data_IF_335078988386
#
_entry.id   IF_335078988386
#
_cell.length_a   1.000
_cell.length_b   1.000
_cell.length_c   1.000
_cell.angle_alpha   90.00
_cell.angle_beta   90.00
_cell.angle_gamma   90.00
#
_symmetry.space_group_name_H-M   'P 1'
#
loop_
_entity.id
_entity.type
_entity.pdbx_description
1 polymer ?
#
# COMPACT_ATOMS: atom_id res chain seq x y z
N UNK A 1 -8.79 21.87 12.70
CA UNK A 1 -8.69 21.24 11.55
C UNK A 1 -7.20 21.31 10.99
N UNK A 2 -6.41 20.13 10.81
CA UNK A 2 -5.32 20.21 10.11
C UNK A 2 -5.25 19.60 9.10
N UNK A 3 -4.39 20.58 8.18
CA UNK A 3 -4.32 20.57 6.65
C UNK A 3 -4.17 19.01 6.08
N UNK A 4 -5.64 19.07 5.48
CA UNK A 4 -6.11 17.55 4.39
C UNK A 4 -4.50 17.02 3.49
N UNK A 5 -4.06 16.28 4.48
CA UNK A 5 -2.67 15.46 4.01
C UNK A 5 -2.97 14.48 2.58
N UNK A 6 -2.34 15.07 1.28
CA UNK A 6 -2.37 14.72 -0.09
C UNK A 6 -3.15 12.93 0.14
N UNK A 7 -2.34 12.24 0.72
CA UNK A 7 -2.26 10.96 1.11
C UNK A 7 -3.61 10.45 1.92
N UNK A 8 -4.23 11.35 2.55
CA UNK A 8 -5.24 10.83 3.67
C UNK A 8 -6.96 11.52 2.13
N UNK A 9 -6.61 12.11 1.53
CA UNK A 9 -7.69 12.41 0.39
C UNK A 9 -7.50 11.28 -0.44
N UNK A 10 -6.71 11.20 -1.26
CA UNK A 10 -6.29 10.02 -1.88
C UNK A 10 -6.38 8.65 -1.56
N UNK A 11 -6.20 8.39 0.16
CA UNK A 11 -6.99 7.10 0.52
C UNK A 11 -8.05 7.07 0.57
N UNK A 12 -9.39 8.23 1.00
CA UNK A 12 -10.62 8.34 1.37
C UNK A 12 -11.30 8.34 -0.29
N UNK A 13 -10.38 9.11 -1.00
CA UNK A 13 -11.29 8.83 -2.49
C UNK A 13 -11.60 7.56 -3.14
N UNK A 14 -10.61 6.54 -2.78
CA UNK A 14 -10.51 5.27 -3.29
C UNK A 14 -11.05 4.26 -2.44
N UNK A 15 -11.25 4.20 -1.23
CA UNK A 15 -11.65 3.35 0.07
C UNK A 15 -12.95 2.94 0.20
N UNK A 16 -13.78 3.14 -1.18
CA UNK A 16 -15.03 3.04 -1.91
C UNK A 16 -14.66 1.73 -1.85
N UNK A 17 -14.15 1.48 -2.48
CA UNK A 17 -13.89 -0.22 -3.81
C UNK A 17 -13.07 -1.54 -2.65
N UNK A 18 -12.85 -0.95 -1.16
CA UNK A 18 -12.82 -2.05 -0.62
C UNK A 18 -11.37 -2.74 -0.48
N UNK A 19 -10.45 -2.44 -1.20
CA UNK A 19 -8.89 -3.14 -1.62
C UNK A 19 -7.64 -2.45 -0.34
N UNK A 20 -8.52 -2.27 1.04
CA UNK A 20 -8.13 -2.07 2.03
C UNK A 20 -7.08 -0.40 1.98
N UNK A 21 -5.80 -0.21 2.11
CA UNK A 21 -5.39 1.42 2.43
C UNK A 21 -4.25 1.45 0.89
N UNK A 22 -5.25 2.43 -0.32
CA UNK A 22 -4.13 3.23 -1.07
C UNK A 22 -3.49 3.67 -0.84
N UNK A 23 -2.23 3.61 -1.51
CA UNK A 23 -0.63 4.71 -0.84
C UNK A 23 -1.06 5.61 -2.20
N UNK A 24 -0.78 6.91 -2.09
CA UNK A 24 -0.18 7.55 -2.81
C UNK A 24 0.78 6.98 -3.59
N UNK A 25 2.19 6.92 -2.93
CA UNK A 25 3.19 6.36 -3.28
C UNK A 25 3.82 5.14 -3.09
N UNK A 26 3.09 3.64 -3.83
CA UNK A 26 3.62 2.16 -3.37
C UNK A 26 4.87 2.20 -3.60
N UNK A 27 5.86 3.06 -4.08
CA UNK A 27 7.16 2.21 -4.10
C UNK A 27 7.63 2.14 -3.05
N UNK A 28 8.24 1.38 -2.20
CA UNK A 28 9.03 1.28 -1.20
C UNK A 28 10.09 1.99 -1.00
N UNK A 29 10.26 3.27 0.20
CA UNK A 29 11.49 4.17 0.47
C UNK A 29 12.71 2.76 0.92
N UNK A 30 13.47 3.64 0.22
CA UNK A 30 15.01 3.20 0.61
C UNK A 30 14.86 4.24 2.04
N UNK A 31 15.46 3.24 2.96
CA UNK A 31 16.01 3.64 4.53
C UNK A 31 17.59 3.53 4.40
N UNK A 32 18.18 4.88 4.52
CA UNK A 32 19.69 4.63 4.62
C UNK A 32 20.11 4.97 3.51
N UNK A 33 21.47 5.90 3.40
CA UNK A 33 21.92 6.19 2.16
C UNK A 33 23.28 5.21 1.71
N UNK A 34 23.35 4.39 2.26
CA UNK A 34 24.64 3.48 1.97
C UNK A 34 23.96 2.11 1.23
N UNK A 35 23.77 1.38 0.40
CA UNK A 35 23.49 0.48 -0.80
C UNK A 35 24.20 -0.81 0.37
N UNK A 36 23.05 -1.16 1.42
CA UNK A 36 23.59 -2.70 2.27
C UNK A 36 23.35 -3.59 0.69
N UNK A 37 23.76 -4.69 0.31
CA UNK A 37 23.63 -5.35 -0.77
C UNK A 37 22.42 -6.06 -0.17
N UNK A 38 21.72 -6.34 0.98
CA UNK A 38 20.38 -6.80 1.64
C UNK A 38 19.48 -6.31 1.49
N UNK A 39 20.25 -4.85 1.39
CA UNK A 39 18.58 -3.93 1.62
C UNK A 39 17.98 -3.33 -0.22
N UNK A 40 18.41 -3.97 -0.94
CA UNK A 40 18.46 -4.34 -2.79
C UNK A 40 16.99 -5.11 -2.95
N UNK A 41 17.48 -6.17 -2.71
CA UNK A 41 16.41 -7.18 -2.22
C UNK A 41 15.29 -6.75 -1.61
N UNK A 42 15.59 -6.54 -0.46
CA UNK A 42 14.30 -5.92 0.37
C UNK A 42 13.18 -5.01 -0.37
N UNK A 43 14.04 -3.86 -1.05
CA UNK A 43 13.39 -3.10 -1.82
C UNK A 43 12.25 -4.36 -3.29
N UNK A 44 13.45 -4.82 -3.98
CA UNK A 44 12.52 -5.72 -5.11
C UNK A 44 11.42 -6.47 -4.93
N UNK A 45 11.24 -7.00 -3.93
CA UNK A 45 10.16 -8.10 -3.24
C UNK A 45 9.08 -6.89 -2.70
N UNK A 46 9.37 -5.75 -2.56
CA UNK A 46 8.38 -5.09 -2.13
C UNK A 46 7.70 -4.94 -0.93
N UNK A 47 6.69 -4.44 -0.40
CA UNK A 47 5.87 -4.65 0.74
C UNK A 47 4.94 -5.80 0.81
N UNK A 48 5.64 -6.61 2.55
CA UNK A 48 5.01 -8.13 2.53
C UNK A 48 4.01 -8.14 3.72
N UNK A 49 3.60 -9.40 3.90
CA UNK A 49 2.39 -9.76 4.59
C UNK A 49 3.05 -9.60 6.00
N UNK A 50 3.13 -8.89 6.82
CA UNK A 50 3.38 -9.16 8.52
C UNK A 50 4.32 -7.59 8.59
N UNK A 51 4.66 -6.72 7.29
CA UNK A 51 5.43 -5.64 7.49
C UNK A 51 4.40 -4.95 8.68
N UNK A 52 5.55 -4.59 9.72
CA UNK A 52 4.99 -3.32 10.69
C UNK A 52 5.15 -1.81 9.86
N UNK A 53 4.28 -1.37 10.14
CA UNK A 53 5.56 0.32 9.57
C UNK A 53 4.10 1.38 9.74
N UNK A 54 4.65 2.48 8.87
CA UNK A 54 4.24 3.85 8.93
C UNK A 54 3.72 4.21 7.88
N UNK A 55 2.59 5.14 7.16
CA UNK A 55 2.44 5.78 6.08
C UNK A 55 3.02 7.19 6.69
N UNK A 56 3.92 7.51 5.81
CA UNK A 56 4.48 9.34 5.52
C UNK A 56 3.29 10.24 4.79
N UNK A 57 3.47 11.18 5.33
CA UNK A 57 3.09 12.61 4.61
C UNK A 57 2.92 12.63 3.03
N UNK A 58 4.11 11.82 2.89
CA UNK A 58 4.78 11.80 1.37
C UNK A 58 4.27 11.17 0.78
N UNK A 59 3.24 9.92 1.52
CA UNK A 59 2.38 9.00 0.81
C UNK A 59 2.99 7.63 0.46
N UNK A 60 4.11 7.47 1.01
CA UNK A 60 5.05 6.12 1.24
C UNK A 60 4.60 5.61 2.70
N UNK A 61 4.76 3.86 2.43
CA UNK A 61 4.65 3.37 3.58
C UNK A 61 6.63 2.88 3.71
N UNK A 62 6.44 3.38 5.39
CA UNK A 62 8.11 3.08 6.06
C UNK A 62 8.12 1.54 6.64
N UNK A 63 8.32 0.36 6.03
CA UNK A 63 8.53 -0.71 6.95
C UNK A 63 9.48 -0.52 7.84
N UNK A 64 9.20 -0.81 9.37
CA UNK A 64 9.96 -0.83 10.62
C UNK A 64 10.65 -1.98 10.65
N UNK A 65 9.41 -2.92 10.48
CA UNK A 65 9.98 -4.47 11.14
C UNK A 65 9.07 -5.78 10.81
N UNK A 66 9.38 -6.60 10.15
CA UNK A 66 7.83 -8.00 10.21
C UNK A 66 7.59 -8.81 10.72
N UNK A 67 6.44 -9.10 11.44
CA UNK A 67 6.03 -9.95 12.60
C UNK A 67 6.51 -11.14 12.23
N UNK A 68 6.38 -11.89 11.35
CA UNK A 68 6.76 -13.15 10.70
C UNK A 68 8.36 -13.44 10.68
N UNK A 69 9.19 -12.60 10.78
CA UNK A 69 10.57 -12.73 10.19
C UNK A 69 11.19 -13.06 11.61
N UNK A 70 12.18 -13.60 11.56
CA UNK A 70 13.31 -13.69 12.68
C UNK A 70 13.65 -12.50 12.89
N UNK A 71 14.13 -11.78 13.73
CA UNK A 71 15.20 -10.54 14.50
C UNK A 71 16.14 -10.07 13.35
N UNK A 72 17.05 -11.12 13.21
CA UNK A 72 18.41 -11.02 12.30
C UNK A 72 18.15 -11.43 11.02
N UNK A 73 16.79 -11.13 10.38
CA UNK A 73 16.70 -10.98 8.89
C UNK A 73 16.86 -9.54 8.43
N UNK A 74 17.04 -9.37 6.89
CA UNK A 74 17.23 -8.13 6.61
C UNK A 74 16.24 -7.07 6.68
N UNK A 75 14.86 -7.16 7.15
CA UNK A 75 13.42 -6.71 6.99
C UNK A 75 13.48 -6.03 9.11
N UNK A 76 13.88 -7.23 9.48
CA UNK A 76 14.14 -6.86 10.88
C UNK A 76 15.42 -6.25 11.48
N UNK A 77 16.84 -6.09 10.56
CA UNK A 77 17.81 -5.52 11.04
C UNK A 77 18.12 -4.12 10.63
N UNK A 78 17.27 -3.85 9.73
CA UNK A 78 17.19 -2.09 9.67
C UNK A 78 16.92 -1.19 10.57
N UNK A 79 16.44 -1.37 11.26
CA UNK A 79 15.72 -0.57 12.69
C UNK A 79 15.76 -1.45 13.44
N UNK A 80 16.17 -2.71 13.59
CA UNK A 80 15.86 -3.57 14.65
C UNK A 80 14.32 -4.19 14.87
N UNK A 81 14.32 -4.51 16.16
CA UNK A 81 13.02 -5.20 16.91
C UNK A 81 12.78 -4.69 18.11
N UNK A 82 11.38 -4.67 18.66
CA UNK A 82 11.19 -4.07 20.03
C UNK A 82 11.75 -5.06 20.91
N UNK A 83 12.36 -5.08 22.34
CA UNK A 83 12.96 -5.79 22.93
C UNK A 83 12.17 -6.99 23.57
N UNK A 84 12.24 -8.27 23.42
CA UNK A 84 11.91 -9.42 23.60
C UNK A 84 10.83 -10.12 22.44
N UNK A 85 10.98 -9.32 21.46
CA UNK A 85 10.34 -9.62 19.62
C UNK A 85 10.55 -11.37 19.94
N UNK A 86 9.60 -11.55 19.74
CA UNK A 86 9.48 -13.04 18.92
C UNK A 86 8.26 -13.52 18.00
N UNK A 87 8.85 -13.79 16.13
CA UNK A 87 7.90 -14.03 15.76
C UNK A 87 6.60 -14.72 16.01
N UNK A 88 5.64 -14.19 15.23
CA UNK A 88 5.18 -14.79 15.00
C UNK A 88 4.53 -15.63 14.05
N UNK A 89 3.93 -17.22 14.14
CA UNK A 89 4.01 -18.25 13.15
C UNK A 89 3.03 -18.05 12.07
N UNK A 90 4.09 -18.27 10.88
CA UNK A 90 3.42 -18.03 9.52
C UNK A 90 2.77 -19.00 8.98
N UNK A 91 1.36 -19.10 8.63
CA UNK A 91 0.56 -20.44 8.09
C UNK A 91 0.50 -20.02 6.72
N UNK A 92 1.53 -20.58 6.05
CA UNK A 92 1.23 -20.61 4.53
C UNK A 92 0.05 -20.96 3.90
N UNK A 93 -0.95 -21.70 4.49
CA UNK A 93 -2.16 -22.73 4.77
C UNK A 93 -3.60 -21.15 3.92
N UNK A 94 -3.15 -20.38 5.42
CA UNK A 94 -3.75 -19.04 5.56
C UNK A 94 -3.34 -17.87 3.97
N UNK A 95 -2.19 -18.43 3.33
CA UNK A 95 -1.77 -16.59 1.77
C UNK A 95 -3.36 -17.35 1.18
N UNK A 96 -3.43 -16.77 0.54
CA UNK A 96 -4.66 -16.32 -0.56
C UNK A 96 -3.79 -15.58 -1.49
N UNK A 97 -3.83 -15.75 -2.88
CA UNK A 97 -3.36 -15.71 -3.90
C UNK A 97 -4.29 -15.61 -5.37
N UNK A 98 -4.92 -14.86 -5.65
CA UNK A 98 -5.33 -15.65 -6.42
C UNK A 98 -4.26 -15.81 -8.10
N UNK A 99 -4.46 -17.09 -8.95
CA UNK A 99 -3.88 -16.90 -10.23
C UNK A 99 -3.68 -15.91 -11.04
N UNK A 100 -5.43 -15.39 -11.55
CA UNK A 100 -5.73 -14.40 -12.41
C UNK A 100 -5.47 -13.43 -11.62
N UNK A 101 -5.25 -12.03 -12.45
CA UNK A 101 -5.18 -10.62 -11.87
C UNK A 101 -6.54 -10.71 -11.22
N UNK A 102 -6.33 -9.71 -9.62
CA UNK A 102 -7.78 -9.53 -9.89
C UNK A 102 -8.41 -8.04 -9.99
N UNK A 103 -7.35 -7.15 -10.27
CA UNK A 103 -7.53 -6.19 -11.43
C UNK A 103 -6.99 -6.59 -12.99
N UNK A 104 -7.85 -6.67 -13.61
CA UNK A 104 -7.37 -7.15 -15.31
C UNK A 104 -6.17 -6.05 -15.91
N UNK A 105 -5.71 -5.63 -16.36
CA UNK A 105 -5.04 -5.08 -17.37
C UNK A 105 -5.87 -3.60 -17.90
N UNK A 106 -4.98 -2.61 -17.91
CA UNK A 106 -6.20 -1.35 -18.27
C UNK A 106 -7.35 -0.48 -17.42
N UNK A 107 -7.52 -1.52 -16.30
CA UNK A 107 -8.44 -1.52 -14.98
C UNK A 107 -8.27 0.47 -14.34
N UNK A 108 -8.90 1.14 -13.99
CA UNK A 108 -8.68 2.27 -13.84
C UNK A 108 -9.71 2.17 -12.54
N UNK A 109 -9.32 2.97 -11.06
CA UNK A 109 -9.81 2.54 -9.98
C UNK A 109 -9.74 4.85 -9.81
N UNK A 110 -10.92 4.74 -9.60
CA UNK A 110 -11.52 6.24 -9.19
C UNK A 110 -12.22 7.03 -8.02
N UNK A 111 -12.39 8.17 -7.63
CA UNK A 111 -13.77 8.19 -6.55
C UNK A 111 -15.19 8.04 -6.96
N UNK A 112 -15.97 7.74 -6.17
CA UNK A 112 -17.52 7.39 -5.86
C UNK A 112 -17.49 8.62 -7.07
N UNK A 113 -18.66 8.66 -8.35
CA UNK A 113 -19.01 9.29 -9.07
C UNK A 113 -18.40 10.08 -10.09
N UNK A 114 -17.65 9.11 -10.29
CA UNK A 114 -16.25 9.78 -11.66
C UNK A 114 -17.04 9.08 -12.91
N UNK A 115 -17.47 9.62 -13.82
CA UNK A 115 -17.43 9.00 -15.03
C UNK A 115 -16.25 9.11 -16.49
N UNK A 116 -16.27 8.35 -17.75
CA UNK A 116 -15.09 8.09 -18.22
C UNK A 116 -15.84 8.88 -19.32
N UNK A 117 -15.24 9.83 -20.16
CA UNK A 117 -15.54 10.35 -21.11
C UNK A 117 -14.24 9.91 -22.10
N UNK A 118 -14.30 9.22 -23.63
CA UNK A 118 -13.42 8.97 -24.82
C UNK A 118 -13.32 10.14 -25.71
N UNK A 119 -12.39 10.36 -26.07
CA UNK A 119 -12.34 11.44 -27.04
C UNK A 119 -11.52 11.19 -28.03
N UNK A 120 -11.74 11.13 -29.28
CA UNK A 120 -10.90 10.89 -30.69
C UNK A 120 -9.92 12.08 -30.50
N UNK A 121 -9.06 11.83 -31.81
CA UNK A 121 -7.41 12.76 -31.97
C UNK A 121 -7.96 14.07 -32.04
N UNK A 122 -9.28 14.64 -32.51
CA UNK A 122 -9.46 16.28 -32.06
C UNK A 122 -9.92 16.71 -30.64
N UNK A 123 -9.74 16.05 -29.72
CA UNK A 123 -10.50 16.67 -28.30
C UNK A 123 -11.87 16.35 -28.51
N UNK A 124 -12.53 15.78 -29.23
CA UNK A 124 -14.16 15.24 -29.36
C UNK A 124 -14.44 14.43 -28.60
N UNK A 125 -15.74 14.53 -27.41
CA UNK A 125 -16.36 13.36 -26.79
C UNK A 125 -16.73 12.60 -28.35
N UNK A 126 -16.26 11.10 -27.97
CA UNK A 126 -16.79 9.99 -28.61
C UNK A 126 -18.55 9.58 -28.00
N UNK A 127 -19.22 8.94 -28.33
CA UNK A 127 -20.17 8.15 -28.26
C UNK A 127 -19.99 7.33 -27.40
N UNK A 128 -20.50 6.49 -26.65
CA UNK A 128 -20.10 5.32 -25.83
C UNK A 128 -20.01 3.75 -26.82
N UNK A 129 -18.92 3.57 -26.88
CA UNK A 129 -18.84 2.09 -27.66
C UNK A 129 -17.54 1.83 -28.89
N UNK A 130 -17.00 3.69 -29.69
CA UNK A 130 -16.50 3.36 -30.23
C UNK A 130 -14.81 3.47 -29.48
N UNK A 131 -14.43 2.89 -30.62
CA UNK A 131 -12.94 2.77 -30.81
C UNK A 131 -11.79 2.61 -32.03
N UNK A 132 -10.76 3.42 -31.72
CA UNK A 132 -9.33 3.61 -33.05
C UNK A 132 -8.10 4.10 -32.47
N UNK A 133 -7.40 3.92 -33.36
CA UNK A 133 -6.13 4.50 -32.73
C UNK A 133 -6.55 6.29 -32.62
N UNK A 134 -5.35 6.89 -31.38
CA UNK A 134 -5.64 8.25 -31.43
C UNK A 134 -6.54 8.53 -30.45
N UNK A 135 -7.42 7.60 -29.58
CA UNK A 135 -8.24 8.12 -28.45
C UNK A 135 -7.40 8.43 -27.13
N UNK A 136 -7.94 9.76 -26.49
CA UNK A 136 -7.51 9.81 -25.33
C UNK A 136 -9.15 9.94 -24.41
N UNK A 137 -8.61 9.31 -23.28
CA UNK A 137 -9.92 9.36 -21.93
C UNK A 137 -9.47 10.49 -21.16
N UNK A 138 -10.72 11.35 -20.76
CA UNK A 138 -10.85 11.66 -19.69
C UNK A 138 -11.58 11.52 -18.92
N UNK A 139 -11.72 12.01 -17.64
CA UNK A 139 -11.89 11.14 -16.70
C UNK A 139 -12.91 12.36 -15.48
N UNK A 140 -14.20 13.21 -15.72
CA UNK A 140 -14.58 14.05 -15.11
C UNK A 140 -15.12 13.23 -13.86
N UNK A 141 -15.38 13.97 -12.91
CA UNK A 141 -15.36 14.39 -11.19
C UNK A 141 -16.93 15.21 -11.46
N UNK A 142 -17.98 14.58 -10.65
CA UNK A 142 -19.05 15.52 -10.31
C UNK A 142 -18.74 16.33 -9.23
N UNK A 143 -17.38 16.33 -8.41
CA UNK A 143 -16.99 17.01 -7.33
C UNK A 143 -16.13 17.78 -7.50
N UNK A 144 -15.57 18.46 -7.16
CA UNK A 144 -14.34 19.66 -7.33
C UNK A 144 -13.08 18.90 -6.58
N UNK A 145 -13.06 17.76 -6.66
CA UNK A 145 -11.89 17.05 -6.26
C UNK A 145 -12.06 15.59 -6.35
N UNK A 146 -11.13 14.80 -6.88
CA UNK A 146 -11.24 13.31 -6.97
C UNK A 146 -9.44 12.91 -7.25
N UNK A 147 -9.59 11.68 -7.11
CA UNK A 147 -8.39 10.80 -7.62
C UNK A 147 -8.74 9.92 -8.06
N UNK A 148 -7.76 8.99 -9.00
CA UNK A 148 -7.77 8.12 -9.98
C UNK A 148 -6.40 7.42 -9.92
N UNK A 149 -6.72 5.87 -10.34
CA UNK A 149 -5.07 4.75 -10.06
C UNK A 149 -5.54 4.34 -11.35
N UNK A 150 -4.55 4.55 -11.91
CA UNK A 150 -4.45 3.51 -13.68
C UNK A 150 -3.76 2.62 -13.18
N UNK A 151 -4.11 1.52 -14.01
CA UNK A 151 -3.58 0.17 -13.65
C UNK A 151 -3.04 -0.74 -14.93
N UNK A 152 -2.40 -0.31 -15.55
CA UNK A 152 -2.10 -0.20 -17.22
C UNK A 152 -1.74 -1.90 -17.23
N UNK A 153 -0.80 -2.19 -16.45
CA UNK A 153 -0.64 -4.07 -16.29
C UNK A 153 -1.42 -5.21 -15.21
N UNK A 154 -2.62 -4.32 -14.71
CA UNK A 154 -3.62 -4.76 -13.97
C UNK A 154 -3.06 -4.58 -12.46
N UNK A 155 -3.01 -5.66 -11.25
CA UNK A 155 -2.90 -5.87 -10.25
C UNK A 155 -3.56 -7.52 -9.58
N UNK A 156 -2.56 -8.18 -9.29
CA UNK A 156 -2.66 -9.25 -8.10
C UNK A 156 -2.94 -8.83 -6.97
N UNK A 157 -3.82 -9.61 -6.33
CA UNK A 157 -4.32 -9.22 -4.90
C UNK A 157 -3.68 -10.73 -4.09
N UNK A 158 -3.15 -10.29 -3.06
CA UNK A 158 -2.21 -11.41 -1.84
C UNK A 158 -2.99 -11.38 -0.73
N UNK A 159 -3.90 -12.17 -0.01
CA UNK A 159 -4.30 -11.87 1.20
C UNK A 159 -4.04 -12.90 2.34
N UNK A 160 -3.70 -12.50 3.64
CA UNK A 160 -3.64 -13.51 4.71
C UNK A 160 -4.92 -13.44 5.77
N UNK A 161 -5.98 -14.78 5.65
CA UNK A 161 -6.83 -15.03 6.84
C UNK A 161 -6.74 -15.39 8.16
N UNK A 162 -5.28 -15.33 8.16
CA UNK A 162 -4.82 -15.43 9.70
C UNK A 162 -4.64 -14.45 10.82
N UNK A 163 -5.92 -13.24 10.44
CA UNK A 163 -5.58 -12.33 11.19
C UNK A 163 -6.67 -12.20 12.46
N UNK A 164 -7.23 -13.48 13.74
CA UNK A 164 -7.28 -13.15 14.90
C UNK A 164 -5.74 -13.44 15.12
N UNK A 165 -4.99 -14.35 14.71
CA UNK A 165 -3.30 -14.55 15.54
C UNK A 165 -2.84 -13.43 15.01
N UNK A 166 -2.77 -12.91 14.03
CA UNK A 166 -2.01 -11.34 14.09
C UNK A 166 -2.64 -9.94 14.63
N UNK A 167 -3.99 -10.17 15.34
CA UNK A 167 -4.80 -9.37 15.70
C UNK A 167 -4.43 -9.40 17.90
N UNK A 168 -4.08 -10.65 18.03
CA UNK A 168 -4.10 -11.01 19.73
C UNK A 168 -2.29 -10.44 19.43
N UNK A 169 -1.77 -10.95 18.84
CA UNK A 169 0.00 -10.54 19.04
C UNK A 169 0.08 -8.99 18.73
N UNK A 170 -0.70 -8.59 18.00
CA UNK A 170 -0.81 -6.84 17.73
C UNK A 170 -1.37 -6.20 19.23
N UNK A 171 -3.03 -6.62 19.88
CA UNK A 171 -2.85 -6.59 21.49
C UNK A 171 -1.82 -6.53 22.56
N UNK A 172 -1.07 -7.81 22.05
CA UNK A 172 -0.02 -7.98 23.43
C UNK A 172 0.83 -7.23 22.91
N UNK A 173 1.46 -6.80 21.79
CA UNK A 173 2.81 -6.31 21.76
C UNK A 173 2.81 -4.90 21.08
N UNK A 174 1.90 -4.02 20.91
CA UNK A 174 1.65 -2.80 20.41
C UNK A 174 2.04 -1.42 21.24
N UNK A 175 2.32 -1.93 22.85
CA UNK A 175 2.66 -0.84 23.28
C UNK A 175 3.77 -1.22 23.43
N UNK A 176 4.47 -1.68 23.48
CA UNK A 176 6.07 -1.73 23.76
C UNK A 176 6.88 -1.38 21.72
N UNK A 177 6.10 -1.67 21.20
CA UNK A 177 6.43 -0.89 19.75
C UNK A 177 6.15 0.15 19.36
N UNK A 178 5.38 1.06 19.86
CA UNK A 178 5.37 2.52 20.40
C UNK A 178 6.47 2.79 21.24
N UNK A 179 6.72 2.22 22.01
CA UNK A 179 7.62 2.61 23.32
C UNK A 179 9.00 2.52 22.10
N UNK A 180 9.69 1.27 21.57
CA UNK A 180 10.98 0.86 20.80
C UNK A 180 10.77 2.19 19.27
N UNK A 181 9.63 2.28 18.76
CA UNK A 181 9.73 3.97 17.84
C UNK A 181 10.35 4.93 18.67
N UNK A 182 9.27 5.37 19.84
CA UNK A 182 9.80 6.81 20.68
C UNK A 182 11.01 6.89 21.36
N UNK A 183 11.18 5.54 21.75
CA UNK A 183 12.80 5.64 23.13
C UNK A 183 13.75 5.18 22.07
N UNK A 184 14.19 4.40 21.49
CA UNK A 184 15.02 3.89 20.48
C UNK A 184 15.32 4.21 19.37
N UNK A 185 14.30 4.38 18.41
CA UNK A 185 14.30 4.47 17.24
C UNK A 185 14.40 5.77 17.00
N UNK A 186 13.67 6.81 17.92
CA UNK A 186 13.43 8.05 17.87
C UNK A 186 13.04 8.57 16.61
N UNK A 187 11.24 8.11 16.04
CA UNK A 187 10.48 8.04 15.26
C UNK A 187 9.33 8.81 15.82
N UNK A 188 8.75 10.18 15.61
CA UNK A 188 7.36 10.19 15.93
C UNK A 188 6.41 9.53 15.59
N UNK A 189 6.01 8.46 16.69
CA UNK A 189 4.58 7.75 16.50
C UNK A 189 3.70 7.72 17.27
N UNK A 190 1.88 8.26 17.13
CA UNK A 190 1.35 8.30 17.11
C UNK A 190 0.15 7.47 17.36
N UNK A 191 -0.88 7.88 18.59
CA UNK A 191 -1.31 6.56 18.90
C UNK A 191 -2.32 5.91 17.06
N UNK A 192 -2.49 4.97 16.73
CA UNK A 192 -2.98 4.69 15.72
C UNK A 192 -2.22 5.02 14.54
N UNK A 193 -1.01 5.84 14.44
CA UNK A 193 0.16 5.68 13.28
C UNK A 193 0.52 4.38 12.40
N UNK A 194 0.68 3.23 13.80
CA UNK A 194 1.06 2.28 13.09
C UNK A 194 0.25 1.19 12.21
N UNK A 195 0.57 0.50 11.79
CA UNK A 195 -0.35 -0.61 10.47
C UNK A 195 0.77 -1.78 10.06
N UNK A 196 -0.35 -2.70 10.59
CA UNK A 196 0.29 -4.21 10.11
C UNK A 196 -0.23 -4.82 8.71
N UNK A 197 0.28 -5.15 7.31
CA UNK A 197 0.32 -5.71 6.13
C UNK A 197 -0.61 -6.68 6.09
N UNK A 198 -1.66 -7.02 6.11
CA UNK A 198 -2.37 -8.27 6.27
C UNK A 198 -2.78 -8.66 5.12
N UNK A 199 -2.43 -8.25 3.95
CA UNK A 199 -2.87 -8.36 2.49
C UNK A 199 -3.03 -7.04 1.88
N UNK A 200 -2.08 -6.95 0.74
CA UNK A 200 -1.78 -6.31 -0.83
C UNK A 200 -2.20 -6.29 -1.98
N UNK A 201 -2.86 -5.27 -2.42
CA UNK A 201 -3.18 -5.46 -4.42
C UNK A 201 -1.56 -5.03 -4.61
N UNK A 202 -0.94 -6.14 -6.02
CA UNK A 202 0.57 -5.33 -6.64
C UNK A 202 0.22 -5.47 -7.98
N UNK A 203 0.77 -4.20 -8.32
CA UNK A 203 1.26 -3.92 -10.03
C UNK A 203 2.07 -3.56 -10.12
N UNK A 204 2.66 -3.70 -11.32
CA UNK A 204 4.10 -3.67 -12.06
C UNK A 204 4.34 -2.38 -12.48
N UNK A 205 3.27 -1.81 -12.87
CA UNK A 205 3.18 -0.27 -12.80
C UNK A 205 1.64 0.28 -12.55
N UNK A 206 2.00 1.70 -12.25
CA UNK A 206 0.35 2.61 -12.34
C UNK A 206 0.53 3.85 -12.61
N UNK A 207 -0.18 4.63 -12.44
CA UNK A 207 -0.53 5.80 -12.63
C UNK A 207 -1.41 6.77 -11.91
N UNK A 208 -1.00 7.41 -11.44
CA UNK A 208 -2.12 8.87 -10.15
C UNK A 208 -2.25 10.00 -10.87
#
# INVERSE_FOLDING_TARGET
>A
MGPHRWQDIYFRHLSSHGHGYALLKPEPKMVGTESQPHSKKLYEEGLRVGDVGMIKDTGHFVTIFNIFQESGTPVNSVYGVPNGFQPLGFHQNLLFSDEDPTHPPNTWIYSEKAYEVKLNADGQALALGAFGPGLGVEIQFERSHGSILSLPEGAHQVDYDGLPDIREYVTKHAESWYRFLTDEVRMDAYNGCLYVITGYDRASCYEN
#
